data_IF_046020200723
#
_entry.id   IF_046020200723
#
_cell.length_a   1.000
_cell.length_b   1.000
_cell.length_c   1.000
_cell.angle_alpha   90.00
_cell.angle_beta   90.00
_cell.angle_gamma   90.00
#
_symmetry.space_group_name_H-M   'P 1'
#
loop_
_entity.id
_entity.type
_entity.pdbx_description
1 polymer ?
#
# COMPACT_ATOMS: atom_id res chain seq x y z
N UNK A 1 12.92 10.96 22.22
CA UNK A 1 13.52 9.96 21.55
C UNK A 1 12.53 9.45 20.55
N UNK A 2 12.70 9.43 18.71
CA UNK A 2 11.83 8.37 18.00
C UNK A 2 12.11 7.28 17.94
N UNK A 3 11.34 6.37 17.94
CA UNK A 3 11.81 4.89 17.56
C UNK A 3 12.47 4.32 16.31
N UNK A 4 12.84 5.62 15.44
CA UNK A 4 14.02 5.73 14.15
C UNK A 4 15.30 5.75 14.97
N UNK A 5 15.34 6.83 15.58
CA UNK A 5 16.78 7.44 16.65
C UNK A 5 17.30 5.90 17.41
N UNK A 6 16.31 5.56 18.39
CA UNK A 6 16.84 4.19 19.17
C UNK A 6 17.10 2.81 18.28
N UNK A 7 16.33 2.56 17.32
CA UNK A 7 16.92 1.66 16.13
C UNK A 7 18.12 2.05 15.57
N UNK A 8 18.68 3.54 15.09
CA UNK A 8 20.15 3.99 14.76
C UNK A 8 20.94 3.09 15.67
N UNK A 9 20.73 3.65 16.86
CA UNK A 9 21.75 3.59 18.32
C UNK A 9 21.81 1.82 17.86
N UNK A 10 21.01 1.21 18.38
CA UNK A 10 20.75 -0.10 18.32
C UNK A 10 22.18 -1.01 17.16
N UNK A 11 21.41 -0.40 15.71
CA UNK A 11 22.37 -0.97 14.21
C UNK A 11 23.53 -0.34 14.07
N UNK A 12 24.10 0.32 15.13
CA UNK A 12 25.29 1.19 15.22
C UNK A 12 26.25 0.26 15.83
N UNK A 13 25.84 -1.07 16.54
CA UNK A 13 26.63 -1.80 17.44
C UNK A 13 26.55 -3.06 16.79
N UNK A 14 25.55 -3.46 16.05
CA UNK A 14 25.47 -4.79 15.30
C UNK A 14 26.45 -5.17 14.42
N UNK A 15 26.59 -6.50 14.05
CA UNK A 15 27.37 -6.83 12.69
C UNK A 15 26.77 -7.26 11.27
N UNK A 16 27.73 -7.20 10.41
CA UNK A 16 27.20 -6.86 9.07
C UNK A 16 26.02 -7.89 9.07
N UNK A 17 26.47 -9.29 9.44
CA UNK A 17 25.25 -10.31 9.42
C UNK A 17 24.20 -10.16 10.18
N UNK A 18 24.08 -9.22 11.45
CA UNK A 18 22.78 -8.97 12.09
C UNK A 18 22.01 -8.09 11.35
N UNK A 19 22.65 -7.11 10.77
CA UNK A 19 22.34 -5.95 10.15
C UNK A 19 21.34 -6.73 8.80
N UNK A 20 22.15 -7.34 8.47
CA UNK A 20 21.56 -8.30 6.56
C UNK A 20 20.40 -9.09 7.49
N UNK A 21 20.30 -10.06 8.64
CA UNK A 21 19.13 -10.83 9.24
C UNK A 21 18.05 -10.00 9.82
N UNK A 22 18.47 -8.46 10.17
CA UNK A 22 17.31 -7.59 10.36
C UNK A 22 16.60 -7.09 9.15
N UNK A 23 17.16 -6.68 8.10
CA UNK A 23 17.19 -5.87 6.87
C UNK A 23 16.13 -7.20 6.08
N UNK A 24 16.84 -8.60 6.25
CA UNK A 24 15.59 -9.69 6.00
C UNK A 24 14.01 -9.78 6.73
N UNK A 25 14.67 -9.73 7.57
CA UNK A 25 12.70 -9.44 8.63
C UNK A 25 11.92 -8.02 8.50
N UNK A 26 13.02 -7.35 7.94
CA UNK A 26 12.53 -5.65 8.10
C UNK A 26 11.56 -6.14 6.21
N UNK A 27 12.30 -6.27 5.32
CA UNK A 27 12.15 -6.65 3.88
C UNK A 27 10.63 -7.82 3.96
N UNK A 28 10.44 -8.92 4.62
CA UNK A 28 9.55 -9.68 4.50
C UNK A 28 8.13 -8.99 5.85
N UNK A 29 8.59 -8.25 6.61
CA UNK A 29 7.38 -7.53 7.24
C UNK A 29 6.98 -6.56 6.63
N UNK A 30 7.86 -5.72 5.74
CA UNK A 30 7.90 -4.90 4.90
C UNK A 30 7.08 -5.55 3.23
N UNK A 31 7.30 -6.83 3.19
CA UNK A 31 6.70 -7.64 2.40
C UNK A 31 5.29 -7.55 2.40
N UNK A 32 4.20 -8.00 3.69
CA UNK A 32 3.16 -7.21 3.52
C UNK A 32 2.83 -5.85 3.65
N UNK A 33 3.70 -5.01 3.96
CA UNK A 33 4.10 -3.30 3.63
C UNK A 33 4.03 -3.15 2.27
N UNK A 34 2.96 -3.08 1.34
CA UNK A 34 3.16 -2.60 -0.02
C UNK A 34 3.19 -1.06 0.08
N UNK A 35 4.63 -0.61 -0.86
CA UNK A 35 5.14 0.97 -0.39
C UNK A 35 4.24 1.67 -0.92
N UNK A 36 3.42 2.99 -0.57
CA UNK A 36 2.37 3.38 -0.82
C UNK A 36 1.12 3.00 -0.91
N UNK A 37 0.99 2.08 -0.30
CA UNK A 37 -0.65 2.04 0.22
C UNK A 37 -0.89 1.58 2.10
N UNK A 38 -1.49 2.50 2.17
CA UNK A 38 -1.98 2.42 4.51
C UNK A 38 -3.03 1.91 4.26
N UNK A 39 -3.38 1.02 4.91
CA UNK A 39 -4.50 0.15 5.40
C UNK A 39 -4.66 0.77 7.08
N UNK A 40 -5.40 1.93 6.83
CA UNK A 40 -5.10 2.39 8.65
C UNK A 40 -6.69 1.78 9.19
N UNK A 41 -7.04 1.27 9.77
CA UNK A 41 -8.30 0.40 11.04
C UNK A 41 -8.99 1.83 11.29
N UNK A 42 -10.12 2.37 10.70
CA UNK A 42 -11.11 3.19 11.25
C UNK A 42 -10.70 4.78 9.90
N UNK A 43 -10.19 4.78 8.87
CA UNK A 43 -9.90 5.07 7.90
C UNK A 43 -10.83 4.74 6.49
N UNK A 44 -11.84 5.17 6.10
CA UNK A 44 -12.59 4.50 4.72
C UNK A 44 -12.98 3.21 5.37
N UNK A 45 -13.36 3.15 6.47
CA UNK A 45 -13.34 1.22 7.39
C UNK A 45 -12.65 0.36 7.61
N UNK A 46 -11.44 1.16 7.45
CA UNK A 46 -10.20 0.04 7.13
C UNK A 46 -9.58 -0.71 5.88
N UNK A 47 -10.53 -0.26 5.14
CA UNK A 47 -10.03 0.08 3.68
C UNK A 47 -8.58 0.48 2.74
N UNK A 48 -8.15 -0.47 2.49
CA UNK A 48 -6.22 -0.32 1.84
C UNK A 48 -6.81 0.89 0.96
N UNK A 49 -5.82 1.83 1.24
CA UNK A 49 -5.67 3.82 0.63
C UNK A 49 -4.14 3.90 0.16
N UNK A 50 -4.48 4.33 -0.57
CA UNK A 50 -3.22 5.09 -1.49
C UNK A 50 -2.32 6.10 -0.58
N UNK A 51 -1.33 6.03 0.13
CA UNK A 51 -0.41 6.75 1.03
C UNK A 51 -0.58 7.90 0.41
N UNK A 52 -0.97 9.01 1.39
CA UNK A 52 -1.03 10.51 1.29
C UNK A 52 -2.50 10.94 0.85
N UNK A 53 -3.34 10.03 0.11
CA UNK A 53 -4.80 10.25 -0.10
C UNK A 53 -5.79 9.07 0.55
N UNK A 54 -7.04 9.65 0.31
CA UNK A 54 -8.02 8.72 1.01
C UNK A 54 -8.74 8.09 -0.47
N UNK A 55 -8.16 7.66 -1.39
CA UNK A 55 -8.08 6.52 -2.53
C UNK A 55 -8.22 5.39 -2.43
N UNK A 56 -9.35 4.99 -2.24
CA UNK A 56 -9.08 3.44 -1.70
C UNK A 56 -8.68 2.20 -3.14
N UNK A 57 -7.99 1.39 -2.85
CA UNK A 57 -7.51 0.81 -3.87
C UNK A 57 -8.55 0.11 -4.65
N UNK A 58 -9.69 -0.43 -4.21
CA UNK A 58 -10.43 -1.30 -5.07
C UNK A 58 -11.15 -0.01 -5.85
N UNK A 59 -11.41 1.59 -5.80
CA UNK A 59 -12.19 2.35 -6.70
C UNK A 59 -10.88 2.26 -7.70
N UNK A 60 -9.96 2.31 -7.89
CA UNK A 60 -8.71 1.82 -8.96
C UNK A 60 -9.03 0.93 -9.72
N UNK A 61 -9.13 -0.35 -9.02
CA UNK A 61 -9.35 -1.89 -9.25
C UNK A 61 -10.83 -1.70 -10.48
N UNK A 62 -11.68 -1.42 -9.64
CA UNK A 62 -12.60 -1.50 -10.08
C UNK A 62 -13.26 -0.20 -11.45
N UNK A 63 -12.58 0.90 -11.41
CA UNK A 63 -12.55 1.51 -12.51
C UNK A 63 -11.14 1.47 -13.64
N UNK A 64 -10.42 0.43 -13.44
CA UNK A 64 -9.72 -0.76 -14.69
C UNK A 64 -10.96 -1.37 -14.99
N UNK A 65 -11.51 -2.07 -14.40
CA UNK A 65 -12.17 -3.40 -14.56
C UNK A 65 -13.61 -2.62 -15.77
N UNK A 66 -13.38 -1.92 -15.61
CA UNK A 66 -15.00 -0.94 -16.07
C UNK A 66 -14.39 -0.25 -17.68
N UNK A 67 -12.78 -0.75 -17.65
CA UNK A 67 -12.09 -0.16 -19.14
C UNK A 67 -11.61 0.93 -18.67
N UNK A 68 -10.90 1.80 -17.74
CA UNK A 68 -10.98 3.45 -17.97
C UNK A 68 -9.11 2.91 -17.92
N UNK A 69 -8.21 3.60 -18.97
CA UNK A 69 -6.85 3.96 -18.60
C UNK A 69 -6.30 4.18 -17.68
N UNK A 70 -5.06 3.52 -17.42
CA UNK A 70 -4.41 4.77 -15.97
C UNK A 70 -3.85 5.98 -16.49
N UNK A 71 -3.62 6.12 -17.43
CA UNK A 71 -3.72 7.93 -18.06
C UNK A 71 -4.72 8.73 -17.62
N UNK A 72 -6.08 7.94 -17.98
CA UNK A 72 -7.09 8.46 -17.40
C UNK A 72 -7.49 8.66 -15.97
N UNK A 73 -7.03 7.71 -15.15
CA UNK A 73 -6.79 7.90 -13.77
C UNK A 73 -6.36 8.87 -13.10
N UNK A 74 -4.83 8.70 -13.72
CA UNK A 74 -4.19 10.13 -13.54
C UNK A 74 -4.98 11.55 -14.18
N UNK A 75 -5.27 11.55 -14.81
CA UNK A 75 -6.09 13.14 -15.07
C UNK A 75 -7.34 13.18 -14.16
N UNK A 76 -8.18 12.18 -13.97
CA UNK A 76 -8.80 12.45 -12.56
C UNK A 76 -8.44 12.17 -11.42
N UNK A 77 -7.70 12.12 -11.03
CA UNK A 77 -7.05 12.09 -9.86
C UNK A 77 -5.47 12.39 -9.79
N UNK A 78 -5.05 14.27 -9.68
CA UNK A 78 -4.29 14.70 -10.05
C UNK A 78 -3.13 14.72 -8.64
N UNK A 79 -3.62 14.32 -7.50
CA UNK A 79 -3.00 13.90 -6.48
C UNK A 79 -1.92 12.68 -6.20
N UNK A 80 -3.01 11.79 -7.56
CA UNK A 80 -1.78 10.15 -7.88
C UNK A 80 -0.83 10.61 -8.78
N UNK A 81 0.20 9.78 -8.63
CA UNK A 81 1.47 9.26 -9.22
C UNK A 81 1.42 8.15 -9.88
N UNK A 82 2.00 7.90 -10.53
CA UNK A 82 1.94 6.59 -11.57
C UNK A 82 2.98 5.41 -11.00
N UNK A 83 3.52 6.10 -9.70
CA UNK A 83 4.22 5.10 -8.64
C UNK A 83 3.01 4.28 -7.64
N UNK A 84 1.96 5.34 -7.46
CA UNK A 84 1.06 5.03 -6.33
C UNK A 84 0.04 3.78 -7.54
N UNK A 85 -0.01 3.93 -8.16
CA UNK A 85 -1.20 2.94 -9.43
C UNK A 85 -0.32 1.53 -9.70
N UNK A 86 1.19 1.75 -9.44
CA UNK A 86 1.82 0.64 -9.70
C UNK A 86 1.72 -0.70 -8.39
N UNK A 87 1.72 0.36 -7.21
CA UNK A 87 1.51 0.04 -5.36
C UNK A 87 0.41 -0.74 -5.67
N UNK A 88 -0.35 0.04 -6.00
CA UNK A 88 -1.70 -0.17 -5.83
C UNK A 88 -2.38 -1.67 -6.65
N UNK A 89 -1.87 -1.57 -8.14
CA UNK A 89 -1.82 -3.44 -8.58
C UNK A 89 -0.90 -3.88 -8.10
N UNK A 90 0.32 -3.68 -7.32
CA UNK A 90 0.72 -4.72 -6.42
C UNK A 90 0.26 -5.34 -5.16
N UNK A 91 -0.56 -4.35 -4.66
CA UNK A 91 -1.54 -5.29 -3.73
C UNK A 91 -2.50 -5.48 -3.57
N UNK A 92 -3.50 -5.49 -5.35
CA UNK A 92 -4.57 -6.11 -5.79
C UNK A 92 -4.25 -7.17 -6.21
N UNK A 93 -2.61 -7.64 -6.67
CA UNK A 93 -2.45 -8.82 -6.72
C UNK A 93 -2.53 -10.08 -5.44
N UNK A 94 -2.04 -9.64 -4.39
CA UNK A 94 -1.56 -10.29 -3.48
C UNK A 94 -2.67 -10.70 -2.13
N UNK A 95 -3.93 -9.19 -2.49
CA UNK A 95 -4.93 -9.37 -1.49
C UNK A 95 -6.07 -8.85 -2.28
N UNK A 96 -6.34 -9.83 -3.81
CA UNK A 96 -7.36 -10.48 -4.37
C UNK A 96 -8.56 -10.49 -4.16
N UNK A 97 -8.36 -11.24 -3.19
CA UNK A 97 -10.37 -11.63 -2.92
C UNK A 97 -10.58 -10.52 -1.90
N UNK A 98 -9.91 -10.08 -1.00
CA UNK A 98 -10.47 -9.00 -0.23
C UNK A 98 -10.66 -7.50 -1.36
N UNK A 99 -9.92 -7.51 -1.84
CA UNK A 99 -10.29 -5.99 -2.93
C UNK A 99 -11.37 -6.66 -3.61
N UNK A 100 -11.62 -7.66 -4.49
CA UNK A 100 -13.09 -7.82 -4.82
C UNK A 100 -13.92 -8.05 -3.86
N UNK A 101 -13.71 -8.56 -2.55
CA UNK A 101 -14.84 -8.36 -1.82
C UNK A 101 -15.33 -6.94 -1.43
N UNK A 102 -14.33 -6.19 -1.48
CA UNK A 102 -14.91 -4.55 -1.31
C UNK A 102 -15.54 -4.24 -2.66
N UNK A 103 -15.12 -4.27 -3.72
CA UNK A 103 -16.25 -4.00 -4.70
C UNK A 103 -17.43 -4.28 -4.54
N UNK A 104 -17.31 -5.96 -4.64
CA UNK A 104 -18.67 -6.17 -4.55
C UNK A 104 -19.69 -5.50 -3.65
N UNK A 105 -19.44 -5.15 -1.81
CA UNK A 105 -19.88 -4.98 -0.81
C UNK A 105 -20.46 -3.43 -1.49
N UNK A 106 -19.95 -2.37 -2.17
CA UNK A 106 -20.28 -0.76 -2.30
C UNK A 106 -20.61 -1.04 -3.62
N UNK A 107 -20.93 -1.79 -4.91
CA UNK A 107 -21.49 -2.16 -6.14
C UNK A 107 -22.92 -2.33 -5.18
N UNK A 108 -23.07 -3.09 -4.29
CA UNK A 108 -24.50 -3.74 -3.74
C UNK A 108 -25.10 -2.81 -2.74
N UNK A 109 -24.38 -1.48 -2.43
CA UNK A 109 -25.16 -0.41 -1.28
C UNK A 109 -25.81 0.87 -2.17
#
# INVERSE_FOLDING_TARGET
MSAVQEAEKLLSGMTRGEKAQLLQWVVRDLGDAYPGVDSISGVCGGEPCIVRTRIPVWVLVQARNSGTSEADLLRCYPTLRAEDLANAWAYFRAHRQEIEQQIRENEAA
#
